data_IF_541213426595
#
_entry.id   IF_541213426595
#
_cell.length_a   1.000
_cell.length_b   1.000
_cell.length_c   1.000
_cell.angle_alpha   90.00
_cell.angle_beta   90.00
_cell.angle_gamma   90.00
#
_symmetry.space_group_name_H-M   'P 1'
#
loop_
_entity.id
_entity.type
_entity.pdbx_description
1 polymer ?
#
# COMPACT_ATOMS: atom_id res chain seq x y z
N UNK A 1 7.91 27.69 13.82
CA UNK A 1 8.49 27.15 13.05
C UNK A 1 9.77 26.16 13.87
N UNK A 2 10.34 26.74 14.90
CA UNK A 2 11.56 26.08 15.18
C UNK A 2 11.34 24.29 16.02
N UNK A 3 10.55 24.63 16.13
CA UNK A 3 9.65 23.18 16.95
C UNK A 3 9.97 21.66 16.64
N UNK A 4 10.32 22.41 15.01
CA UNK A 4 10.17 20.61 13.98
C UNK A 4 11.37 20.70 13.20
N UNK A 5 12.05 21.58 13.47
CA UNK A 5 13.53 21.31 13.02
C UNK A 5 14.44 20.09 13.18
N UNK A 6 14.37 19.63 14.12
CA UNK A 6 15.22 18.24 14.40
C UNK A 6 14.74 16.85 13.29
N UNK A 7 13.02 16.95 13.14
CA UNK A 7 12.65 15.84 12.40
C UNK A 7 13.16 16.11 10.78
N UNK A 8 13.46 17.64 10.34
CA UNK A 8 14.21 18.24 9.00
C UNK A 8 15.85 17.72 9.33
N UNK A 9 16.17 17.80 9.82
CA UNK A 9 17.73 17.25 10.41
C UNK A 9 17.72 15.87 10.30
N UNK A 10 16.91 14.99 10.77
CA UNK A 10 17.11 13.41 11.22
C UNK A 10 16.94 13.28 9.01
N UNK A 11 15.73 14.11 8.28
CA UNK A 11 15.71 13.59 7.09
C UNK A 11 16.96 13.68 5.72
N UNK A 12 17.67 15.17 6.64
CA UNK A 12 18.81 15.38 6.04
C UNK A 12 20.28 14.68 6.59
N UNK A 13 20.29 14.10 7.44
CA UNK A 13 21.24 12.91 7.36
C UNK A 13 21.04 11.58 6.92
N UNK A 14 19.38 11.17 6.90
CA UNK A 14 18.75 9.83 5.98
C UNK A 14 19.71 10.21 4.45
N UNK A 15 19.33 11.58 3.69
CA UNK A 15 19.87 11.84 2.49
C UNK A 15 20.84 11.64 1.98
N UNK A 16 21.62 12.44 3.27
CA UNK A 16 23.39 11.73 3.15
C UNK A 16 23.85 10.28 3.24
N UNK A 17 22.83 9.73 4.57
CA UNK A 17 23.29 8.25 3.90
C UNK A 17 23.13 7.30 3.20
N UNK A 18 21.81 7.69 2.58
CA UNK A 18 21.65 7.21 1.42
C UNK A 18 22.60 7.31 -0.19
N UNK A 19 23.36 8.96 -0.01
CA UNK A 19 24.23 9.03 -0.97
C UNK A 19 25.51 7.89 -0.61
N UNK A 20 25.96 8.25 0.51
CA UNK A 20 26.88 7.52 0.98
C UNK A 20 27.04 6.00 0.63
N UNK A 21 26.13 5.79 0.74
CA UNK A 21 25.42 3.95 0.28
C UNK A 21 25.62 3.88 -1.19
N UNK A 22 24.79 4.56 -1.81
CA UNK A 22 25.28 4.78 -3.29
C UNK A 22 26.28 4.96 -3.36
N UNK A 23 27.16 5.65 -3.12
CA UNK A 23 28.65 5.56 -3.27
C UNK A 23 29.78 4.38 -2.89
N UNK A 24 29.40 3.38 -2.12
CA UNK A 24 29.60 2.20 -2.26
C UNK A 24 29.10 1.60 -3.15
N UNK A 25 28.29 1.33 -4.09
CA UNK A 25 27.94 0.94 -4.64
C UNK A 25 28.77 0.66 -5.96
N UNK A 26 29.33 -0.62 -6.98
CA UNK A 26 30.36 -0.16 -7.49
C UNK A 26 29.69 -0.32 -9.10
N UNK A 27 30.01 0.27 -9.95
CA UNK A 27 29.69 0.27 -11.36
C UNK A 27 29.39 -1.11 -11.69
N UNK A 28 28.20 -1.17 -12.80
CA UNK A 28 27.72 -2.92 -13.38
C UNK A 28 27.61 -3.97 -12.39
N UNK A 29 27.60 -3.23 -10.74
CA UNK A 29 27.05 -4.82 -9.99
C UNK A 29 25.99 -4.08 -9.61
N UNK A 30 24.93 -5.36 -9.58
CA UNK A 30 23.57 -5.06 -9.24
C UNK A 30 23.81 -6.07 -7.75
N UNK A 31 22.59 -5.65 -6.87
CA UNK A 31 22.64 -6.80 -5.81
C UNK A 31 21.71 -8.12 -5.91
N UNK A 32 20.94 -7.69 -7.27
CA UNK A 32 20.38 -8.74 -7.67
C UNK A 32 20.43 -9.48 -9.51
N UNK A 33 19.55 -10.38 -9.46
CA UNK A 33 19.69 -10.41 -11.03
C UNK A 33 18.68 -10.03 -11.44
N UNK A 34 17.50 -9.55 -10.81
CA UNK A 34 16.22 -8.72 -11.25
C UNK A 34 16.76 -7.29 -11.41
N UNK A 35 17.51 -6.57 -10.51
CA UNK A 35 18.05 -5.73 -10.67
C UNK A 35 18.65 -5.00 -11.86
N UNK A 36 19.95 -6.06 -12.15
CA UNK A 36 20.67 -6.42 -13.42
C UNK A 36 19.48 -6.27 -14.71
N UNK A 37 18.81 -7.54 -14.91
CA UNK A 37 17.78 -7.66 -15.91
C UNK A 37 17.16 -6.18 -16.34
N UNK A 38 16.39 -5.38 -14.97
CA UNK A 38 16.11 -3.99 -15.18
C UNK A 38 16.83 -3.00 -15.83
N UNK A 39 18.23 -3.22 -15.09
CA UNK A 39 19.23 -2.31 -15.71
C UNK A 39 19.16 -2.72 -17.32
N UNK A 40 19.64 -3.87 -17.30
CA UNK A 40 20.01 -4.45 -19.18
C UNK A 40 18.82 -3.31 -20.02
N UNK A 41 17.36 -3.72 -19.47
CA UNK A 41 15.90 -3.58 -20.44
C UNK A 41 16.65 -1.49 -20.05
N UNK A 42 16.42 -0.79 -19.41
CA UNK A 42 16.58 0.55 -18.92
C UNK A 42 18.20 0.72 -19.96
N UNK A 43 19.01 0.56 -20.00
CA UNK A 43 20.23 0.21 -20.63
C UNK A 43 19.59 0.96 -22.49
N UNK A 44 18.93 -0.63 -22.74
CA UNK A 44 18.49 -0.75 -24.33
C UNK A 44 17.53 0.59 -24.66
N UNK A 45 16.59 0.99 -23.69
CA UNK A 45 15.80 1.81 -24.20
C UNK A 45 16.20 3.25 -23.66
N UNK A 46 17.34 3.29 -22.92
CA UNK A 46 18.11 4.89 -22.79
C UNK A 46 18.91 4.86 -24.10
N UNK A 47 19.54 3.93 -24.59
CA UNK A 47 20.50 3.99 -25.80
C UNK A 47 19.23 4.45 -27.24
N UNK A 48 17.92 4.70 -27.28
CA UNK A 48 16.97 5.00 -28.04
C UNK A 48 16.44 3.66 -28.19
N UNK A 49 16.57 2.25 -28.24
CA UNK A 49 15.84 1.46 -28.28
C UNK A 49 15.03 0.87 -28.11
N UNK A 50 13.41 1.23 -28.53
CA UNK A 50 12.44 1.31 -27.50
C UNK A 50 11.57 0.20 -27.36
N UNK A 51 12.32 -1.09 -28.00
CA UNK A 51 11.86 -2.18 -27.66
C UNK A 51 11.72 -2.69 -26.26
N UNK A 52 10.61 -3.63 -26.08
CA UNK A 52 10.29 -4.02 -24.59
C UNK A 52 11.07 -5.54 -24.11
N UNK A 53 11.12 -6.07 -25.33
CA UNK A 53 12.14 -7.58 -25.57
C UNK A 53 13.50 -7.37 -25.57
N UNK A 54 14.34 -7.60 -25.12
CA UNK A 54 15.53 -7.74 -25.04
C UNK A 54 15.90 -7.81 -25.80
N UNK A 55 16.87 -7.41 -26.73
CA UNK A 55 17.61 -7.45 -27.81
C UNK A 55 18.83 -8.23 -27.64
N UNK A 56 19.13 -9.63 -28.50
CA UNK A 56 19.98 -10.64 -28.69
C UNK A 56 20.62 -10.02 -29.63
N UNK A 57 22.37 -10.31 -29.14
CA UNK A 57 23.44 -9.93 -29.98
C UNK A 57 22.99 -10.74 -31.24
N UNK A 58 23.46 -10.23 -32.72
CA UNK A 58 23.24 -10.33 -33.94
C UNK A 58 24.51 -11.69 -34.47
N UNK A 59 25.33 -11.81 -33.75
CA UNK A 59 26.36 -12.95 -33.88
C UNK A 59 25.40 -14.19 -34.16
N UNK A 60 25.64 -15.30 -35.23
CA UNK A 60 25.47 -16.60 -35.36
C UNK A 60 25.57 -17.32 -34.85
N UNK A 61 26.70 -17.33 -33.72
CA UNK A 61 26.87 -18.32 -33.47
C UNK A 61 26.82 -18.20 -32.03
N UNK A 62 26.43 -17.01 -31.47
CA UNK A 62 25.24 -16.69 -30.18
C UNK A 62 24.02 -17.50 -30.26
N UNK A 63 23.13 -16.81 -30.61
CA UNK A 63 21.88 -17.45 -31.59
C UNK A 63 22.00 -18.69 -31.43
N UNK A 64 22.78 -19.38 -32.12
CA UNK A 64 23.05 -21.27 -31.98
C UNK A 64 23.03 -21.48 -30.79
N UNK A 65 24.36 -20.53 -29.76
CA UNK A 65 24.28 -21.56 -28.37
C UNK A 65 22.58 -21.47 -27.63
N UNK A 66 22.31 -19.95 -28.06
CA UNK A 66 20.87 -19.66 -27.02
C UNK A 66 19.81 -21.00 -27.53
N UNK A 67 20.08 -21.02 -28.79
CA UNK A 67 18.85 -21.86 -29.51
C UNK A 67 19.20 -23.66 -28.80
N UNK A 68 20.59 -24.03 -28.38
CA UNK A 68 20.98 -25.10 -27.98
C UNK A 68 20.78 -25.18 -26.22
N UNK A 69 19.92 -24.19 -25.89
CA UNK A 69 19.57 -24.31 -24.48
C UNK A 69 20.89 -23.57 -23.72
N UNK A 70 21.79 -22.99 -23.91
CA UNK A 70 22.82 -22.03 -23.32
C UNK A 70 22.79 -20.47 -23.40
N UNK A 71 21.29 -20.34 -23.51
CA UNK A 71 20.70 -18.99 -22.92
C UNK A 71 21.20 -18.38 -21.48
N UNK A 72 22.08 -17.83 -21.21
CA UNK A 72 22.29 -17.06 -19.71
C UNK A 72 21.36 -16.63 -18.75
N UNK A 73 19.64 -16.42 -19.22
CA UNK A 73 19.39 -16.33 -18.43
C UNK A 73 17.71 -17.22 -18.57
N UNK A 74 17.56 -17.56 -17.41
CA UNK A 74 16.33 -18.93 -17.38
C UNK A 74 15.06 -18.55 -16.79
N UNK A 75 14.28 -19.40 -16.73
CA UNK A 75 13.22 -19.19 -15.95
C UNK A 75 13.43 -19.25 -14.45
N UNK A 76 12.83 -18.13 -13.58
CA UNK A 76 11.73 -17.54 -13.63
C UNK A 76 12.17 -15.73 -13.94
N UNK A 77 13.19 -15.69 -14.25
CA UNK A 77 13.43 -14.08 -14.48
C UNK A 77 13.20 -13.77 -16.28
N UNK A 78 13.88 -14.70 -17.19
CA UNK A 78 13.43 -14.55 -18.38
C UNK A 78 12.64 -15.39 -19.04
N UNK A 79 11.86 -15.03 -19.88
CA UNK A 79 10.74 -16.27 -20.90
C UNK A 79 10.53 -15.60 -22.15
N UNK A 80 11.10 -17.36 -22.94
CA UNK A 80 10.92 -16.97 -24.37
C UNK A 80 9.58 -17.28 -24.84
N UNK A 81 9.21 -16.03 -25.97
CA UNK A 81 7.58 -15.72 -26.52
C UNK A 81 7.84 -15.24 -27.61
N UNK A 82 6.99 -15.71 -28.59
CA UNK A 82 7.06 -15.49 -30.01
C UNK A 82 8.49 -14.78 -30.97
N UNK A 83 9.45 -15.96 -30.39
CA UNK A 83 10.84 -15.45 -30.72
C UNK A 83 11.66 -14.41 -30.14
N UNK A 84 11.13 -13.65 -29.28
CA UNK A 84 11.68 -13.02 -28.47
C UNK A 84 11.62 -13.39 -26.84
N UNK A 85 13.14 -12.48 -26.52
CA UNK A 85 13.52 -12.64 -24.93
C UNK A 85 12.87 -12.00 -24.08
N UNK A 86 11.84 -11.93 -22.86
CA UNK A 86 10.96 -11.05 -22.13
C UNK A 86 11.67 -10.94 -20.62
N UNK A 87 11.64 -9.83 -19.85
CA UNK A 87 12.03 -9.92 -18.52
C UNK A 87 11.01 -10.05 -18.20
N UNK A 88 10.38 -11.21 -16.39
CA UNK A 88 9.47 -11.41 -15.98
C UNK A 88 8.98 -9.84 -15.29
N UNK A 89 10.04 -8.96 -15.11
CA UNK A 89 9.20 -8.04 -14.28
C UNK A 89 8.73 -6.67 -15.26
N UNK A 90 7.65 -6.08 -14.68
CA UNK A 90 7.28 -4.93 -15.31
C UNK A 90 8.24 -4.14 -15.72
N UNK A 91 8.12 -3.67 -17.40
CA UNK A 91 8.88 -2.56 -17.76
C UNK A 91 9.15 -1.19 -17.27
N UNK A 92 7.50 -0.52 -16.64
CA UNK A 92 7.70 0.63 -16.50
C UNK A 92 8.43 1.39 -15.85
N UNK A 93 9.25 0.47 -14.78
CA UNK A 93 10.38 1.18 -14.08
C UNK A 93 11.36 1.33 -14.99
N UNK A 94 11.90 0.31 -15.80
CA UNK A 94 12.87 0.24 -16.74
C UNK A 94 12.81 1.60 -17.64
N UNK A 95 11.55 1.72 -17.96
CA UNK A 95 11.38 2.93 -19.25
C UNK A 95 11.54 4.26 -18.44
N UNK A 96 10.87 4.18 -17.04
CA UNK A 96 11.08 5.43 -16.06
C UNK A 96 12.32 5.84 -15.66
N UNK A 97 13.20 5.04 -15.47
CA UNK A 97 14.98 5.43 -14.99
C UNK A 97 15.51 5.23 -16.60
N UNK A 98 15.84 5.03 -17.46
CA UNK A 98 16.12 5.12 -19.07
C UNK A 98 16.68 6.77 -18.88
N UNK A 99 15.80 7.45 -19.06
CA UNK A 99 16.23 8.83 -19.35
C UNK A 99 17.36 9.03 -18.54
N UNK A 100 17.13 8.74 -17.26
CA UNK A 100 18.33 9.26 -15.92
C UNK A 100 20.10 8.43 -16.96
N UNK A 101 19.67 6.72 -16.50
CA UNK A 101 20.47 6.49 -17.35
C UNK A 101 21.15 7.17 -18.70
N UNK A 102 20.38 7.80 -19.71
CA UNK A 102 20.95 8.37 -20.52
C UNK A 102 21.86 9.52 -19.99
N UNK A 103 21.39 10.40 -18.83
CA UNK A 103 21.90 11.30 -18.59
C UNK A 103 23.05 11.41 -17.64
N UNK A 104 23.12 10.18 -17.00
CA UNK A 104 24.16 9.87 -15.76
C UNK A 104 24.69 8.63 -15.74
N UNK A 105 24.87 8.10 -16.76
CA UNK A 105 24.79 6.48 -16.99
C UNK A 105 24.27 6.04 -15.79
N UNK A 106 24.92 4.41 -15.71
CA UNK A 106 24.73 3.85 -14.35
C UNK A 106 24.26 4.19 -13.10
N UNK A 107 25.16 5.39 -13.29
CA UNK A 107 24.18 6.37 -11.80
C UNK A 107 23.38 7.06 -11.44
N UNK A 108 22.45 7.07 -13.35
CA UNK A 108 21.55 7.64 -13.11
C UNK A 108 19.74 6.75 -13.33
N UNK A 109 20.03 5.36 -13.13
CA UNK A 109 19.70 3.94 -13.25
C UNK A 109 19.03 4.54 -11.58
N UNK A 110 19.82 4.74 -10.16
CA UNK A 110 19.28 4.82 -9.27
C UNK A 110 18.81 6.09 -8.84
N UNK A 111 18.30 7.29 -9.78
CA UNK A 111 18.40 8.37 -9.27
C UNK A 111 16.56 8.31 -8.65
N UNK A 112 15.45 7.47 -9.52
CA UNK A 112 14.43 7.21 -9.28
C UNK A 112 14.14 6.92 -7.95
N UNK A 113 14.50 5.42 -7.39
CA UNK A 113 14.77 4.95 -6.25
C UNK A 113 15.27 6.07 -4.87
N UNK A 114 16.30 6.43 -5.34
CA UNK A 114 16.70 7.74 -4.23
C UNK A 114 15.39 8.83 -4.15
N UNK A 115 15.60 9.56 -4.82
CA UNK A 115 14.00 10.43 -5.07
C UNK A 115 13.02 9.99 -4.62
N UNK A 116 12.43 8.96 -5.09
CA UNK A 116 11.45 7.91 -4.18
C UNK A 116 11.50 7.92 -3.01
N UNK A 117 11.99 7.71 -2.40
CA UNK A 117 12.55 7.36 -0.84
C UNK A 117 12.85 9.10 -0.53
N UNK A 118 13.19 9.71 -0.89
CA UNK A 118 13.44 10.74 -0.36
C UNK A 118 12.15 11.60 -0.13
N UNK A 119 10.93 11.21 -1.19
CA UNK A 119 9.56 12.09 -1.11
C UNK A 119 8.62 11.27 -0.36
N UNK A 120 8.88 10.00 0.12
CA UNK A 120 8.47 9.11 1.13
C UNK A 120 8.53 9.82 2.32
N UNK A 121 10.09 10.18 2.55
CA UNK A 121 10.53 10.59 4.18
C UNK A 121 9.64 11.92 4.14
N UNK A 122 10.20 12.79 3.46
CA UNK A 122 9.22 14.25 2.99
C UNK A 122 7.90 14.04 3.51
N UNK A 123 6.78 12.88 2.46
CA UNK A 123 5.63 13.23 2.69
C UNK A 123 5.03 12.34 3.96
N UNK A 124 5.91 11.46 4.25
CA UNK A 124 5.54 11.01 5.40
C UNK A 124 5.66 12.26 7.47
N UNK A 125 6.67 13.08 6.86
CA UNK A 125 7.11 13.85 7.73
C UNK A 125 5.98 14.97 7.98
N UNK A 126 5.38 15.33 6.79
CA UNK A 126 4.28 16.02 6.60
C UNK A 126 3.11 15.59 7.37
N UNK A 127 2.79 14.32 6.76
CA UNK A 127 1.89 13.51 6.97
C UNK A 127 1.72 13.72 8.68
N UNK A 128 2.74 13.29 9.31
CA UNK A 128 3.03 13.11 10.79
C UNK A 128 2.54 14.48 11.64
N UNK A 129 2.89 15.78 10.90
CA UNK A 129 2.44 17.26 11.39
C UNK A 129 1.12 17.56 10.93
N UNK A 130 0.42 16.82 9.98
CA UNK A 130 -1.02 16.47 9.76
C UNK A 130 -1.85 16.61 11.06
N UNK A 131 -1.27 14.89 11.06
CA UNK A 131 -1.81 14.07 12.22
C UNK A 131 -1.94 14.48 13.75
N UNK A 132 -0.80 15.80 13.83
CA UNK A 132 -0.68 16.65 14.75
C UNK A 132 -0.16 15.84 16.14
N UNK A 133 0.93 14.56 15.81
CA UNK A 133 1.84 14.44 16.30
C UNK A 133 2.57 15.14 17.45
N UNK A 134 3.25 14.77 18.33
CA UNK A 134 3.86 15.59 19.11
C UNK A 134 5.51 15.38 18.69
N UNK A 135 6.11 16.66 18.86
CA UNK A 135 7.57 17.04 17.81
C UNK A 135 8.38 15.33 18.02
N UNK A 136 8.44 15.04 19.24
CA UNK A 136 9.09 13.70 19.61
C UNK A 136 8.66 12.39 19.19
N UNK A 137 7.41 12.40 19.30
CA UNK A 137 6.40 11.61 18.30
C UNK A 137 7.07 11.35 16.67
N UNK A 138 6.77 12.40 16.29
CA UNK A 138 7.38 12.85 14.78
C UNK A 138 8.86 12.86 14.82
N UNK A 139 9.92 13.12 15.24
CA UNK A 139 11.20 12.50 15.42
C UNK A 139 11.03 11.09 15.52
N UNK A 140 10.94 10.63 16.62
CA UNK A 140 10.92 9.44 16.41
C UNK A 140 10.51 7.95 15.27
N UNK A 141 9.19 8.68 14.64
CA UNK A 141 8.54 8.09 13.50
C UNK A 141 9.15 8.15 12.25
N UNK A 142 9.76 9.68 11.78
CA UNK A 142 10.80 9.48 10.88
C UNK A 142 12.05 8.73 11.04
N UNK A 143 12.98 8.63 12.41
CA UNK A 143 13.88 8.15 12.69
C UNK A 143 13.88 6.95 12.04
N UNK A 144 12.66 6.11 12.89
CA UNK A 144 12.24 4.29 13.01
C UNK A 144 12.14 4.22 11.15
N UNK A 145 11.32 5.20 10.34
CA UNK A 145 11.16 4.97 9.33
C UNK A 145 12.32 4.78 8.50
N UNK A 146 13.90 6.05 8.32
CA UNK A 146 14.80 6.21 7.78
C UNK A 146 15.68 5.35 8.45
N UNK A 147 15.75 4.90 9.37
CA UNK A 147 16.83 4.21 9.81
C UNK A 147 16.80 2.75 10.73
N UNK A 148 15.50 2.49 10.41
CA UNK A 148 15.19 0.90 11.12
C UNK A 148 13.67 0.39 10.56
N UNK A 149 14.10 1.05 8.99
CA UNK A 149 13.44 0.49 8.39
C UNK A 149 14.51 0.26 7.08
N UNK A 150 13.57 -1.27 5.76
CA UNK A 150 14.45 -1.22 5.01
C UNK A 150 14.20 -0.20 3.81
N UNK A 151 13.46 0.70 4.07
CA UNK A 151 13.57 1.83 2.90
C UNK A 151 14.92 2.38 2.37
N UNK A 152 15.67 2.47 3.26
CA UNK A 152 17.12 3.28 2.84
C UNK A 152 17.96 2.29 2.60
N UNK A 153 17.85 1.05 2.37
CA UNK A 153 18.61 -0.20 2.12
C UNK A 153 18.25 -0.09 0.36
N UNK A 154 16.64 -0.13 0.55
CA UNK A 154 16.16 0.00 -1.18
C UNK A 154 16.25 1.33 -1.45
N UNK A 155 16.95 2.06 -1.58
CA UNK A 155 17.63 3.39 -2.25
C UNK A 155 18.94 3.24 -2.79
N UNK A 156 19.29 2.56 -1.91
CA UNK A 156 20.62 2.25 -2.80
C UNK A 156 20.41 0.82 -3.22
N UNK A 157 19.30 0.32 -3.70
CA UNK A 157 19.69 -0.95 -4.73
C UNK A 157 18.77 -0.65 -5.85
N UNK A 158 19.09 -0.69 -6.95
CA UNK A 158 18.55 -0.58 -7.90
C UNK A 158 17.07 -0.97 -8.34
N UNK A 159 15.93 -0.47 -7.38
CA UNK A 159 14.73 -1.40 -7.21
C UNK A 159 13.69 -0.27 -7.66
N UNK A 160 12.46 -1.07 -7.98
CA UNK A 160 11.24 -0.18 -8.12
C UNK A 160 10.15 -0.03 -6.77
N UNK A 161 10.55 -1.10 -5.95
CA UNK A 161 9.72 -0.97 -4.61
C UNK A 161 9.65 0.30 -4.27
N UNK A 162 10.82 1.31 -3.93
CA UNK A 162 10.36 2.44 -3.32
C UNK A 162 9.37 3.64 -4.41
N UNK A 163 9.68 3.64 -5.76
CA UNK A 163 8.75 4.16 -6.43
C UNK A 163 7.09 3.43 -6.27
N UNK A 164 7.06 3.04 -6.13
CA UNK A 164 5.25 2.25 -5.64
C UNK A 164 5.12 2.42 -4.83
N UNK A 165 5.74 2.18 -3.31
CA UNK A 165 5.11 2.76 -2.36
C UNK A 165 5.45 4.11 -2.08
N UNK A 166 5.91 5.21 -3.06
CA UNK A 166 5.41 6.29 -2.76
C UNK A 166 4.60 7.09 -3.75
N UNK A 167 3.69 6.33 -5.01
CA UNK A 167 2.70 6.87 -5.47
C UNK A 167 1.69 6.25 -4.64
N UNK A 168 1.68 4.50 -4.14
CA UNK A 168 0.70 4.73 -3.04
C UNK A 168 0.55 5.45 -1.81
N UNK A 169 1.58 5.93 -1.48
CA UNK A 169 2.01 6.98 -0.14
C UNK A 169 1.50 8.11 -0.20
N UNK A 170 1.13 8.53 -1.39
CA UNK A 170 0.58 9.89 -1.93
C UNK A 170 -0.88 9.36 -2.12
N UNK A 171 -1.56 8.81 -2.79
CA UNK A 171 -2.49 8.34 -2.89
C UNK A 171 -3.66 7.89 -1.85
N UNK A 172 -2.84 7.18 -0.57
CA UNK A 172 -3.33 6.90 0.38
C UNK A 172 -3.34 8.63 1.76
N UNK A 173 -2.02 9.30 1.39
CA UNK A 173 -1.84 10.74 2.45
C UNK A 173 -3.30 11.48 1.48
N UNK A 174 -3.64 11.46 0.10
CA UNK A 174 -4.48 12.05 -0.26
C UNK A 174 -6.20 11.77 0.23
N UNK A 175 -5.92 9.99 0.32
CA UNK A 175 -7.60 9.42 0.47
C UNK A 175 -7.88 9.67 2.09
N UNK A 176 -7.27 9.20 2.71
CA UNK A 176 -7.13 8.95 4.19
C UNK A 176 -7.03 10.03 5.29
N UNK A 177 -6.60 11.03 4.68
CA UNK A 177 -6.42 12.44 5.57
C UNK A 177 -8.01 12.35 5.98
N UNK A 178 -8.28 12.74 7.55
CA UNK A 178 -9.19 12.88 7.85
C UNK A 178 -10.18 14.01 7.63
N UNK A 179 -10.98 14.13 6.71
CA UNK A 179 -12.03 15.68 6.89
C UNK A 179 -13.63 15.58 6.55
N UNK A 180 -14.07 16.48 5.90
CA UNK A 180 -15.60 16.42 5.81
C UNK A 180 -16.20 15.70 4.95
N UNK A 181 -15.20 15.52 3.91
CA UNK A 181 -15.50 15.14 2.33
C UNK A 181 -14.06 15.26 1.62
N UNK A 182 -14.17 14.28 0.29
CA UNK A 182 -13.17 14.15 -0.21
C UNK A 182 -13.66 15.34 -1.40
N UNK A 183 -12.77 16.01 -2.27
CA UNK A 183 -13.22 16.82 -3.61
C UNK A 183 -13.31 15.92 -4.54
N UNK A 184 -13.91 15.75 -5.60
CA UNK A 184 -13.16 14.90 -6.65
C UNK A 184 -11.93 15.03 -7.23
N UNK A 185 -11.54 16.24 -7.34
CA UNK A 185 -9.87 16.39 -7.72
C UNK A 185 -8.66 15.20 -7.06
N UNK A 186 -9.24 15.39 -5.63
CA UNK A 186 -8.58 14.12 -4.52
C UNK A 186 -9.20 12.80 -4.84
N UNK A 187 -10.23 12.52 -5.01
CA UNK A 187 -10.14 11.41 -5.38
C UNK A 187 -9.97 10.70 -6.94
N UNK A 188 -10.00 11.52 -7.69
CA UNK A 188 -8.84 11.62 -9.40
C UNK A 188 -7.95 11.20 -8.50
N UNK A 189 -6.62 11.98 -8.30
CA UNK A 189 -5.32 11.92 -8.19
C UNK A 189 -5.60 10.88 -6.88
N UNK A 190 -5.85 10.14 -6.05
CA UNK A 190 -5.98 9.31 -4.78
C UNK A 190 -6.03 7.98 -5.85
N UNK A 191 -7.00 7.70 -5.99
CA UNK A 191 -7.02 6.35 -7.36
C UNK A 191 -6.39 6.46 -8.45
N UNK A 192 -5.40 7.56 -8.83
CA UNK A 192 -4.73 7.55 -10.27
C UNK A 192 -3.20 7.00 -9.24
N UNK A 193 -2.75 7.75 -8.24
CA UNK A 193 -1.68 7.36 -7.75
C UNK A 193 -1.68 5.91 -7.01
N UNK A 194 -2.92 5.71 -6.79
CA UNK A 194 -2.81 4.21 -5.66
C UNK A 194 -2.85 3.06 -7.36
N UNK A 195 -3.36 3.59 -8.24
CA UNK A 195 -3.55 2.62 -9.75
C UNK A 195 -1.65 2.49 -10.30
N UNK A 196 -1.37 3.85 -10.03
CA UNK A 196 0.04 3.50 -10.83
C UNK A 196 1.24 3.01 -9.93
N UNK A 197 0.81 2.88 -8.78
CA UNK A 197 1.56 1.64 -7.90
C UNK A 197 1.63 0.19 -8.52
N UNK A 198 0.64 0.03 -8.98
CA UNK A 198 0.06 -1.65 -9.55
C UNK A 198 0.55 -1.67 -11.11
N UNK A 199 1.23 -0.46 -11.63
CA UNK A 199 2.28 -0.45 -13.19
C UNK A 199 3.52 -0.82 -12.69
N UNK A 200 4.00 -0.29 -11.79
CA UNK A 200 5.27 -0.62 -11.20
C UNK A 200 5.38 -1.72 -10.29
N UNK A 201 4.90 -2.78 -9.67
CA UNK A 201 4.82 -3.84 -9.06
C UNK A 201 3.20 -4.78 -8.74
N UNK A 202 3.28 -5.59 -9.03
CA UNK A 202 2.26 -6.24 -8.98
C UNK A 202 1.14 -6.67 -7.65
N UNK A 203 2.45 -6.80 -6.95
CA UNK A 203 2.08 -7.20 -4.98
C UNK A 203 0.88 -5.56 -4.61
N UNK A 204 0.95 -4.37 -5.46
CA UNK A 204 0.01 -3.50 -4.84
C UNK A 204 -1.66 -3.64 -5.22
N UNK A 205 -1.86 -4.67 -5.89
CA UNK A 205 -3.30 -5.27 -6.63
C UNK A 205 -3.78 -5.78 -5.35
N UNK A 206 -3.13 -6.41 -4.45
CA UNK A 206 -3.64 -6.80 -2.67
C UNK A 206 -4.07 -5.05 -2.22
N UNK A 207 -3.14 -3.75 -2.20
CA UNK A 207 -3.14 -2.76 -1.74
C UNK A 207 -4.58 -2.33 -2.60
N UNK A 208 -4.70 -2.58 -3.44
CA UNK A 208 -6.35 -2.00 -4.89
C UNK A 208 -7.21 -2.97 -4.23
N UNK A 209 -7.08 -3.73 -4.08
CA UNK A 209 -8.37 -4.75 -3.79
C UNK A 209 -8.63 -4.35 -1.92
N UNK A 210 -8.05 -4.07 -1.33
CA UNK A 210 -8.05 -3.55 0.27
C UNK A 210 -8.58 -2.25 0.14
N UNK A 211 -8.11 -1.41 -0.82
CA UNK A 211 -8.78 0.04 -0.83
C UNK A 211 -10.35 -0.16 -1.39
N UNK A 212 -10.44 -0.91 -2.17
CA UNK A 212 -11.59 -1.31 -3.40
C UNK A 212 -12.89 -1.98 -2.18
N UNK A 213 -12.05 -2.46 -1.03
CA UNK A 213 -13.15 -3.19 0.19
C UNK A 213 -13.66 -1.99 1.27
N UNK A 214 -12.54 -1.23 1.75
CA UNK A 214 -12.74 -0.22 2.59
C UNK A 214 -13.65 0.92 2.00
N UNK A 215 -13.43 1.37 0.49
CA UNK A 215 -14.64 2.23 -0.06
C UNK A 215 -15.61 2.18 -0.31
N UNK A 216 -15.62 0.61 -1.13
CA UNK A 216 -16.77 -0.27 -1.03
C UNK A 216 -17.61 -0.47 0.15
N UNK A 217 -17.28 0.10 1.13
CA UNK A 217 -17.92 -0.41 2.40
C UNK A 217 -18.55 0.82 3.01
N UNK A 218 -18.23 1.65 2.70
CA UNK A 218 -17.99 2.95 3.19
C UNK A 218 -19.18 3.78 2.45
N UNK A 219 -19.29 3.52 0.81
CA UNK A 219 -20.42 4.02 -0.13
C UNK A 219 -21.53 3.01 0.16
N UNK A 220 -21.78 1.77 0.83
CA UNK A 220 -22.84 1.18 0.84
C UNK A 220 -23.53 1.38 1.82
N UNK A 221 -22.80 2.13 2.98
CA UNK A 221 -23.09 2.18 4.16
C UNK A 221 -23.26 3.60 4.32
N UNK A 222 -23.08 4.38 3.29
CA UNK A 222 -23.43 5.62 3.26
C UNK A 222 -25.00 5.43 2.09
N UNK A 223 -25.25 5.10 1.22
CA UNK A 223 -26.22 4.94 0.88
C UNK A 223 -27.37 4.06 1.77
N UNK A 224 -27.01 3.05 2.15
CA UNK A 224 -28.38 2.70 3.37
C UNK A 224 -27.99 3.64 4.45
N UNK A 225 -27.27 4.51 5.06
CA UNK A 225 -27.84 5.16 6.02
C UNK A 225 -28.45 6.59 5.10
N UNK A 226 -28.37 6.81 4.64
CA UNK A 226 -29.43 8.09 3.59
C UNK A 226 -30.78 7.52 3.48
N UNK A 227 -31.03 6.07 3.04
CA UNK A 227 -32.32 5.62 3.13
C UNK A 227 -33.05 4.91 4.65
N UNK A 228 -32.04 5.14 5.34
CA UNK A 228 -32.81 4.67 6.70
C UNK A 228 -32.90 6.27 8.17
N UNK A 229 -32.20 7.01 7.22
CA UNK A 229 -32.19 8.67 8.27
C UNK A 229 -33.46 8.90 8.47
N UNK A 230 -34.18 8.70 7.14
CA UNK A 230 -35.48 8.65 6.51
C UNK A 230 -36.76 7.93 8.23
N UNK A 231 -35.89 6.78 8.72
CA UNK A 231 -36.29 6.28 9.72
C UNK A 231 -35.53 6.26 11.28
N UNK A 232 -34.89 7.26 11.16
CA UNK A 232 -34.45 8.07 12.10
C UNK A 232 -32.90 6.82 12.99
N UNK A 233 -32.81 6.11 12.02
CA UNK A 233 -31.21 5.10 12.42
C UNK A 233 -29.78 5.55 11.47
N UNK A 234 -29.01 6.43 12.62
CA UNK A 234 -27.96 6.11 11.52
C UNK A 234 -26.63 5.54 12.13
N UNK A 235 -26.50 4.38 11.14
CA UNK A 235 -26.06 3.27 11.20
C UNK A 235 -24.56 3.61 10.69
N UNK A 236 -23.33 4.64 10.06
CA UNK A 236 -22.49 4.69 10.17
C UNK A 236 -21.72 5.06 11.66
N UNK A 237 -22.96 5.84 12.95
CA UNK A 237 -22.65 6.33 14.09
C UNK A 237 -22.69 4.70 15.09
N UNK A 238 -23.55 4.30 14.63
CA UNK A 238 -23.87 2.95 15.56
C UNK A 238 -22.56 1.87 14.89
N UNK A 239 -22.32 2.11 13.98
CA UNK A 239 -20.51 0.99 13.69
C UNK A 239 -19.60 2.25 14.66
N UNK A 240 -19.84 3.18 14.80
CA UNK A 240 -18.35 3.99 15.34
C UNK A 240 -17.74 4.22 13.65
N UNK A 241 -18.28 4.06 12.75
CA UNK A 241 -17.17 4.47 11.61
C UNK A 241 -17.69 6.23 10.98
N UNK A 242 -18.33 6.80 11.83
CA UNK A 242 -18.37 8.30 11.49
C UNK A 242 -17.50 8.57 10.48
N UNK A 243 -16.30 8.90 11.27
CA UNK A 243 -14.97 9.21 11.00
C UNK A 243 -14.49 9.06 9.76
N UNK A 244 -14.83 7.60 9.09
CA UNK A 244 -14.53 7.59 7.60
C UNK A 244 -15.64 7.35 7.08
N UNK A 245 -16.75 8.28 7.13
CA UNK A 245 -17.94 8.16 6.52
C UNK A 245 -17.64 9.14 5.33
N UNK A 246 -16.99 10.32 5.34
CA UNK A 246 -16.60 10.94 4.00
C UNK A 246 -15.91 10.08 3.09
N UNK A 247 -15.41 8.90 3.14
CA UNK A 247 -14.73 8.05 2.08
C UNK A 247 -15.82 8.08 1.07
N UNK A 248 -17.13 7.70 1.71
CA UNK A 248 -18.75 7.26 0.80
C UNK A 248 -19.02 8.53 0.22
N UNK A 249 -18.68 9.38 0.04
CA UNK A 249 -19.56 10.85 -0.94
C UNK A 249 -19.06 10.16 -2.26
N UNK A 250 -17.39 10.43 -2.61
CA UNK A 250 -16.99 10.39 -3.99
C UNK A 250 -15.94 9.10 -4.03
N UNK A 251 -16.22 8.19 -3.05
CA UNK A 251 -15.48 7.61 -3.01
C UNK A 251 -15.55 6.25 -4.32
N UNK A 252 -16.56 6.29 -5.24
CA UNK A 252 -17.12 5.51 -6.74
C UNK A 252 -16.00 6.23 -7.61
N UNK A 253 -15.98 7.89 -7.47
CA UNK A 253 -14.75 8.41 -8.47
C UNK A 253 -13.19 7.90 -8.31
N UNK A 254 -12.58 7.56 -6.47
CA UNK A 254 -11.53 7.12 -6.41
C UNK A 254 -11.28 5.09 -7.16
N UNK A 255 -12.61 4.32 -6.77
CA UNK A 255 -12.40 3.61 -7.30
C UNK A 255 -12.14 3.62 -8.89
N UNK A 256 -13.49 3.97 -9.63
CA UNK A 256 -13.05 4.25 -10.76
C UNK A 256 -12.11 4.78 -11.54
N UNK A 257 -11.19 5.52 -11.22
CA UNK A 257 -9.94 6.42 -11.49
C UNK A 257 -8.89 5.38 -11.02
N UNK A 258 -8.73 4.18 -9.78
CA UNK A 258 -7.92 3.56 -9.59
C UNK A 258 -8.26 2.38 -10.70
N UNK A 259 -8.91 1.53 -10.81
CA UNK A 259 -9.20 0.59 -12.11
C UNK A 259 -9.15 0.92 -13.27
N UNK A 260 -9.72 2.33 -13.44
CA UNK A 260 -8.87 2.51 -14.99
C UNK A 260 -7.41 3.03 -15.26
N UNK A 261 -6.88 3.29 -14.19
CA UNK A 261 -5.13 3.27 -14.13
C UNK A 261 -4.31 1.69 -13.98
N UNK A 262 -5.61 0.51 -13.37
CA UNK A 262 -4.49 -0.74 -13.59
C UNK A 262 -5.43 -1.27 -14.64
N UNK A 263 -6.13 -0.97 -15.15
CA UNK A 263 -6.87 -1.42 -16.95
C UNK A 263 -6.02 -1.08 -17.53
N UNK A 264 -5.86 0.40 -17.55
CA UNK A 264 -4.56 0.60 -18.56
C UNK A 264 -3.08 -0.05 -18.71
N UNK A 265 -2.79 -0.34 -17.58
CA UNK A 265 -1.77 -1.17 -17.36
C UNK A 265 -1.93 -2.86 -17.78
N UNK A 266 -3.02 -3.38 -17.68
CA UNK A 266 -3.39 -4.46 -18.17
C UNK A 266 -3.31 -4.80 -20.26
N UNK A 267 -4.05 -3.24 -20.51
CA UNK A 267 -4.00 -3.03 -21.77
C UNK A 267 -2.55 -2.94 -22.21
N UNK A 268 -2.07 -2.75 -21.62
CA UNK A 268 -0.61 -2.32 -21.84
C UNK A 268 0.08 -3.51 -22.12
N UNK A 269 0.19 -4.24 -21.28
CA UNK A 269 0.95 -5.75 -21.25
C UNK A 269 -0.20 -6.86 -22.03
N UNK A 270 -1.63 -6.42 -22.58
CA UNK A 270 -1.95 -7.26 -23.44
C UNK A 270 -1.19 -6.51 -25.02
N UNK A 271 -0.45 -5.70 -25.29
CA UNK A 271 -0.07 -5.05 -26.36
C UNK A 271 1.29 -5.46 -26.47
N UNK A 272 1.98 -5.85 -25.21
CA UNK A 272 3.07 -5.82 -24.94
C UNK A 272 3.92 -7.22 -25.13
N UNK A 273 3.01 -7.65 -24.57
CA UNK A 273 3.56 -9.53 -23.86
C UNK A 273 2.41 -10.25 -24.36
N UNK A 274 1.20 -9.82 -25.12
CA UNK A 274 0.33 -10.88 -25.47
C UNK A 274 -0.49 -11.66 -24.32
N UNK A 275 -0.41 -10.80 -22.83
CA UNK A 275 -1.14 -11.21 -21.96
C UNK A 275 -1.72 -10.10 -20.85
N UNK A 276 -2.98 -10.11 -20.51
CA UNK A 276 -3.29 -9.17 -19.59
C UNK A 276 -1.95 -9.00 -18.31
N UNK A 277 -1.61 -9.40 -17.52
CA UNK A 277 -0.69 -9.89 -16.22
C UNK A 277 0.64 -9.96 -16.94
N UNK A 278 0.85 -9.82 -17.98
CA UNK A 278 2.09 -9.22 -18.55
C UNK A 278 2.91 -11.13 -18.26
N UNK A 279 4.07 -10.93 -18.34
CA UNK A 279 4.60 -12.40 -18.21
C UNK A 279 4.32 -12.81 -16.81
N UNK A 280 4.33 -12.66 -15.58
CA UNK A 280 3.50 -13.32 -14.54
C UNK A 280 2.32 -13.94 -14.75
N UNK A 281 1.84 -14.32 -15.80
CA UNK A 281 -0.14 -14.80 -16.19
C UNK A 281 0.77 -15.78 -16.13
N UNK A 282 2.38 -16.17 -16.84
CA UNK A 282 2.57 -17.75 -17.70
C UNK A 282 3.22 -18.21 -16.20
N UNK A 283 4.20 -17.73 -15.16
CA UNK A 283 4.46 -18.20 -14.02
C UNK A 283 3.06 -18.28 -13.19
N UNK A 284 2.53 -17.72 -12.56
CA UNK A 284 1.51 -17.72 -11.69
C UNK A 284 -0.46 -18.59 -12.12
N UNK A 285 -0.79 -18.14 -13.45
CA UNK A 285 -1.86 -18.33 -14.26
C UNK A 285 -1.99 -19.81 -14.73
N UNK A 286 -0.58 -20.00 -16.08
CA UNK A 286 -0.78 -21.40 -16.50
C UNK A 286 -0.28 -22.28 -15.82
N UNK A 287 0.58 -22.14 -15.12
CA UNK A 287 2.09 -23.22 -14.42
C UNK A 287 1.57 -23.74 -13.30
N UNK A 288 0.32 -23.54 -12.86
CA UNK A 288 -0.24 -23.79 -11.66
C UNK A 288 -1.78 -24.28 -11.26
N UNK A 289 -2.10 -25.03 -11.31
CA UNK A 289 -3.74 -25.26 -10.66
C UNK A 289 -4.20 -24.41 -9.22
N UNK A 290 -5.49 -23.82 -9.46
CA UNK A 290 -5.81 -23.03 -7.97
C UNK A 290 -5.85 -23.71 -6.81
N UNK A 291 -5.82 -24.86 -6.51
CA UNK A 291 -5.29 -25.69 -5.36
C UNK A 291 -4.30 -25.82 -4.66
N UNK A 292 -3.15 -25.73 -5.86
CA UNK A 292 -1.63 -26.11 -5.79
C UNK A 292 -1.19 -24.24 -5.11
N UNK A 293 -2.20 -23.59 -5.76
CA UNK A 293 -2.01 -21.78 -5.69
C UNK A 293 -2.29 -21.54 -3.91
N UNK A 294 -3.34 -22.10 -3.78
CA UNK A 294 -3.94 -22.14 -2.24
C UNK A 294 -2.86 -22.24 -0.98
N UNK A 295 -2.66 -23.87 -1.70
CA UNK A 295 -1.35 -24.78 -0.61
C UNK A 295 -0.09 -23.39 -0.50
N UNK A 296 0.38 -23.56 -1.74
CA UNK A 296 1.55 -22.33 -1.45
C UNK A 296 1.31 -21.44 -1.11
N UNK A 297 0.49 -20.59 -1.04
CA UNK A 297 0.31 -19.36 -0.39
C UNK A 297 -0.15 -19.65 1.21
N UNK A 298 -0.58 -20.96 1.50
CA UNK A 298 -0.96 -21.23 3.12
C UNK A 298 0.60 -21.55 3.79
N UNK A 299 1.26 -22.32 3.13
CA UNK A 299 2.84 -22.57 3.35
C UNK A 299 3.52 -21.18 3.75
N UNK A 300 3.49 -20.21 2.53
CA UNK A 300 4.07 -19.26 3.01
C UNK A 300 3.35 -18.80 3.65
N UNK A 301 2.60 -18.26 3.86
CA UNK A 301 1.73 -17.68 5.36
C UNK A 301 2.37 -17.60 6.35
N UNK A 302 2.17 -19.46 6.91
CA UNK A 302 3.01 -20.04 7.31
C UNK A 302 4.40 -20.02 7.44
N UNK A 303 5.05 -19.99 7.31
CA UNK A 303 6.65 -19.81 6.90
C UNK A 303 6.54 -18.43 7.52
N UNK A 304 6.36 -17.25 6.84
CA UNK A 304 6.25 -16.01 7.25
C UNK A 304 6.25 -15.82 8.63
N UNK A 305 4.36 -16.57 9.15
CA UNK A 305 4.89 -16.47 10.61
C UNK A 305 5.49 -17.08 11.36
N UNK A 306 5.83 -18.21 11.58
CA UNK A 306 7.42 -18.96 11.94
C UNK A 306 8.40 -18.10 12.36
N UNK A 307 8.80 -17.24 10.81
CA UNK A 307 10.08 -16.56 10.81
C UNK A 307 9.99 -15.05 11.24
N UNK A 308 8.73 -14.95 11.28
CA UNK A 308 8.24 -13.53 12.42
C UNK A 308 8.74 -13.97 13.74
N UNK A 309 7.90 -14.80 14.15
CA UNK A 309 8.51 -15.11 15.98
C UNK A 309 9.73 -15.50 15.58
N UNK A 310 10.87 -16.51 15.28
CA UNK A 310 11.96 -16.52 15.01
C UNK A 310 13.13 -15.52 15.08
N UNK A 311 12.77 -14.37 13.67
CA UNK A 311 13.52 -13.30 14.11
C UNK A 311 13.46 -12.03 14.67
N UNK A 312 11.71 -12.13 14.87
CA UNK A 312 11.46 -10.60 15.34
C UNK A 312 10.72 -11.25 16.94
N UNK A 313 10.95 -11.72 17.43
CA UNK A 313 10.60 -11.60 18.76
C UNK A 313 10.02 -10.97 19.62
N UNK A 314 11.05 -9.92 19.90
CA UNK A 314 10.42 -8.59 20.42
C UNK A 314 9.25 -7.86 19.56
N UNK A 315 8.68 -7.74 18.43
CA UNK A 315 7.62 -7.46 17.47
C UNK A 315 6.55 -8.23 18.03
N UNK A 316 6.29 -9.08 19.05
CA UNK A 316 5.43 -9.62 19.36
C UNK A 316 4.63 -9.22 20.33
N UNK A 317 5.48 -8.48 21.45
CA UNK A 317 5.27 -7.24 22.29
C UNK A 317 4.49 -6.32 21.82
N UNK A 318 4.51 -5.71 20.88
CA UNK A 318 4.05 -4.96 20.09
C UNK A 318 2.71 -5.54 19.72
N UNK A 319 2.68 -6.42 19.35
CA UNK A 319 0.85 -7.16 18.99
C UNK A 319 0.23 -7.10 20.32
N UNK A 320 0.97 -7.92 21.21
CA UNK A 320 0.67 -8.14 22.28
C UNK A 320 0.03 -6.94 23.31
N UNK A 321 0.70 -6.18 23.12
CA UNK A 321 -0.05 -4.69 23.80
C UNK A 321 -0.77 -4.39 22.86
N UNK A 322 -1.02 -4.14 21.61
CA UNK A 322 -2.26 -4.04 20.62
C UNK A 322 -3.50 -4.45 21.21
N UNK A 323 -3.26 -6.00 21.33
CA UNK A 323 -4.26 -6.69 21.98
C UNK A 323 -5.15 -6.70 23.04
N UNK A 324 -3.95 -6.30 24.11
CA UNK A 324 -4.19 -5.47 25.42
C UNK A 324 -5.15 -4.50 25.47
N UNK A 325 -4.45 -3.29 24.77
CA UNK A 325 -5.05 -2.55 24.54
C UNK A 325 -6.61 -2.59 23.62
N UNK A 326 -7.10 -3.31 22.97
CA UNK A 326 -8.17 -3.43 22.16
C UNK A 326 -8.92 -3.98 23.10
N UNK A 327 -8.72 -5.05 23.85
CA UNK A 327 -9.83 -6.28 25.01
C UNK A 327 -9.65 -5.23 26.02
N UNK A 328 -8.15 -4.17 26.42
CA UNK A 328 -9.04 -2.75 27.63
C UNK A 328 -9.98 -2.29 27.08
N UNK A 329 -9.72 -1.81 25.65
CA UNK A 329 -11.06 -0.51 25.07
C UNK A 329 -12.54 -1.25 25.02
N UNK A 330 -12.10 -2.64 24.17
CA UNK A 330 -13.62 -3.40 24.42
C UNK A 330 -14.26 -3.45 25.55
N UNK A 331 -13.51 -3.77 26.82
CA UNK A 331 -14.15 -3.76 28.00
C UNK A 331 -14.97 -2.62 28.93
N UNK A 332 -14.06 -1.42 28.85
CA UNK A 332 -14.46 -0.50 28.89
C UNK A 332 -15.87 0.00 28.12
N UNK A 333 -15.96 -0.33 26.84
CA UNK A 333 -16.59 -0.19 25.93
C UNK A 333 -18.56 -0.86 26.98
N UNK A 334 -18.23 -2.37 26.61
CA UNK A 334 -19.13 -2.74 27.67
C UNK A 334 -19.84 -2.39 28.59
N UNK A 335 -18.25 -2.23 29.76
CA UNK A 335 -18.74 -1.55 31.16
C UNK A 335 -19.44 -0.25 31.30
N UNK A 336 -19.38 0.85 30.11
CA UNK A 336 -20.42 1.64 29.67
C UNK A 336 -21.79 1.74 29.56
N UNK A 337 -21.88 0.42 28.29
CA UNK A 337 -23.17 -0.34 27.86
C UNK A 337 -24.28 -0.98 29.15
N UNK A 338 -23.43 -1.59 29.97
CA UNK A 338 -24.13 -2.50 30.82
C UNK A 338 -24.87 -1.26 32.17
N UNK A 339 -23.65 -0.03 32.48
CA UNK A 339 -24.16 0.82 32.94
C UNK A 339 -25.17 1.72 32.38
N UNK A 340 -25.29 2.24 31.18
CA UNK A 340 -26.56 2.43 30.37
C UNK A 340 -27.43 1.76 30.55
N UNK A 341 -27.39 -0.08 30.14
CA UNK A 341 -28.66 -0.89 30.07
C UNK A 341 -29.36 -1.03 32.08
N UNK A 342 -28.18 -0.57 32.85
CA UNK A 342 -28.51 -0.63 34.10
C UNK A 342 -29.11 0.67 34.86
N UNK A 343 -28.82 1.97 34.04
CA UNK A 343 -29.81 2.83 34.71
C UNK A 343 -30.84 3.45 33.81
N UNK A 344 -31.51 2.63 32.41
CA UNK A 344 -32.70 2.46 31.81
C UNK A 344 -33.34 1.51 32.35
N UNK A 345 -32.99 0.98 33.08
CA UNK A 345 -33.65 -0.69 33.68
C UNK A 345 -34.18 0.02 35.21
N UNK A 346 -33.20 0.82 35.88
CA UNK A 346 -33.78 1.81 37.01
C UNK A 346 -34.74 2.83 36.33
N UNK A 347 -34.57 3.28 36.01
CA UNK A 347 -35.13 4.71 35.43
C UNK A 347 -36.72 4.34 35.05
N UNK A 348 -36.77 2.93 34.03
CA UNK A 348 -38.35 2.22 33.94
C UNK A 348 -38.86 1.64 35.51
N UNK A 349 -37.61 1.14 36.40
CA UNK A 349 -38.63 0.70 37.42
C UNK A 349 -38.60 1.71 38.33
N UNK A 350 -38.72 3.13 38.19
CA UNK A 350 -38.97 4.25 39.18
C UNK A 350 -40.25 5.01 38.64
N UNK A 351 -40.49 5.15 37.25
CA UNK A 351 -41.46 5.16 36.53
C UNK A 351 -42.76 4.34 36.68
N UNK A 352 -42.34 2.73 36.97
CA UNK A 352 -43.25 1.74 37.27
C UNK A 352 -43.83 2.31 38.62
N UNK A 353 -42.90 1.90 39.51
CA UNK A 353 -43.33 2.50 40.87
C UNK A 353 -44.21 3.52 40.91
N UNK A 354 -44.04 4.34 40.36
CA UNK A 354 -44.48 6.12 40.68
C UNK A 354 -46.09 6.01 40.34
N UNK A 355 -46.80 5.17 39.65
CA UNK A 355 -47.85 5.40 39.08
C UNK A 355 -48.86 4.18 40.21
N UNK A 356 -48.40 3.52 41.11
CA UNK A 356 -49.41 2.65 42.19
C UNK A 356 -49.32 3.21 43.23
N UNK A 357 -49.15 4.73 43.55
CA UNK A 357 -49.43 5.37 44.72
C UNK A 357 -51.08 6.19 44.62
N UNK A 358 -52.02 6.18 43.63
CA UNK A 358 -52.90 7.09 43.89
C UNK A 358 -54.31 6.20 43.18
N UNK A 359 -54.53 4.94 44.33
CA UNK A 359 -55.62 4.43 44.30
C UNK A 359 -56.19 3.77 45.58
N UNK A 360 -56.54 5.03 46.50
CA UNK A 360 -56.11 4.29 47.99
C UNK A 360 -56.56 5.11 49.07
N UNK A 361 -58.01 5.66 48.84
CA UNK A 361 -58.96 6.08 50.00
C UNK A 361 -59.94 6.93 49.48
N UNK A 362 -60.91 6.75 49.72
CA UNK A 362 -62.93 6.76 49.56
C UNK A 362 -63.24 7.30 50.97
N UNK A 363 -63.77 8.72 51.11
CA UNK A 363 -64.71 9.17 51.53
C UNK A 363 -64.71 9.18 53.29
N UNK A 364 -65.27 10.35 53.34
CA UNK A 364 -66.66 11.60 54.12
C UNK A 364 -65.97 11.52 55.60
N UNK A 365 -65.78 13.06 56.52
CA UNK A 365 -66.79 13.41 56.67
C UNK A 365 -67.17 14.93 57.43
N UNK A 366 -67.77 15.60 57.42
CA UNK A 366 -68.14 16.68 57.33
C UNK A 366 -67.86 18.19 56.99
#
# INVERSE_FOLDING_TARGET
MAKYRLSWFIIGAGVAFSLYLLGQVPNGVYFSGDGGLKALLAQQLGEGNLRIDLITPDAEWIHQLWENGLYPYEEPFVYYLNDRYYITFPYPFSLITAPFYTLFGERGLYFIPLVSTWLIWIGFNLYCRYVKLSPFQQCLAVFLLIFASNLTLYAGMYWEHTLAVLFCLIGMIILLIPRESVTVKEAIWAGFFVGLSAWIRSEFLAMVATLTFLVGVMIILRLVSNKMFENNLDLPKLLNLDKLSYLGDKGWIFIVMMYGTVGLFFISNQIVYGHFLGIHALQIVEGFSIARRLREAWESFLEIIVTFFEFYPVACFSLLYLLLFLVKKLSRKNAKNHFYHFYYLFSNHQRLLGQYSWLGRNKTFC
#
